data_IF_574592184987
#
_entry.id   IF_574592184987
#
_cell.length_a   1.000
_cell.length_b   1.000
_cell.length_c   1.000
_cell.angle_alpha   90.00
_cell.angle_beta   90.00
_cell.angle_gamma   90.00
#
_symmetry.space_group_name_H-M   'P 1'
#
loop_
_entity.id
_entity.type
_entity.pdbx_description
1 polymer ?
#
# COMPACT_ATOMS: atom_id res chain seq x y z
N UNK A 1 24.86 49.65 36.59
CA UNK A 1 24.70 49.90 34.77
C UNK A 1 23.52 49.54 34.84
N UNK A 2 22.38 50.62 34.18
CA UNK A 2 21.55 50.64 34.07
C UNK A 2 21.71 50.09 32.12
N UNK A 3 20.75 49.43 31.43
CA UNK A 3 20.82 49.37 30.18
C UNK A 3 19.44 49.14 29.62
N UNK A 4 19.52 50.58 28.94
CA UNK A 4 17.79 50.81 28.76
C UNK A 4 17.70 49.84 27.00
N UNK A 5 16.79 49.63 26.87
CA UNK A 5 16.64 49.08 25.70
C UNK A 5 14.99 49.03 25.22
N UNK A 6 14.84 48.95 23.93
CA UNK A 6 13.07 49.12 23.67
C UNK A 6 13.27 47.58 22.36
N UNK A 7 12.11 46.96 22.84
CA UNK A 7 11.72 45.66 22.03
C UNK A 7 11.01 46.46 20.76
N UNK A 8 11.26 46.36 19.81
CA UNK A 8 10.31 46.91 18.29
C UNK A 8 9.90 45.14 17.30
N UNK A 9 9.30 45.22 16.62
CA UNK A 9 8.50 44.28 15.96
C UNK A 9 10.23 43.58 15.50
N UNK A 10 11.28 43.94 14.53
CA UNK A 10 12.31 43.63 14.13
C UNK A 10 13.44 43.17 15.13
N UNK A 11 13.41 43.46 16.76
CA UNK A 11 13.82 43.19 17.66
C UNK A 11 14.30 44.02 18.94
N UNK A 12 14.82 43.32 19.42
CA UNK A 12 15.23 44.39 20.91
C UNK A 12 17.00 45.50 20.32
N UNK A 13 16.64 46.60 20.53
CA UNK A 13 17.36 47.84 20.48
C UNK A 13 17.99 48.45 21.60
N UNK A 14 19.22 47.94 21.81
CA UNK A 14 19.83 49.04 23.30
C UNK A 14 20.01 50.50 22.88
N UNK A 15 19.45 51.52 23.94
CA UNK A 15 19.14 53.11 23.57
C UNK A 15 20.22 53.75 24.34
N UNK A 16 20.61 53.55 25.14
CA UNK A 16 21.11 53.86 26.79
C UNK A 16 21.77 52.95 27.59
N UNK A 17 22.77 53.32 28.17
CA UNK A 17 23.63 52.41 29.38
C UNK A 17 23.80 54.10 30.19
N UNK A 18 23.30 53.83 31.43
CA UNK A 18 23.26 54.67 32.42
C UNK A 18 24.05 54.22 33.65
N UNK A 19 25.25 54.92 34.34
CA UNK A 19 25.69 54.32 35.53
C UNK A 19 24.76 54.96 36.70
N UNK A 20 23.95 55.57 36.49
CA UNK A 20 23.04 56.18 37.87
C UNK A 20 22.01 56.15 37.89
N UNK A 21 21.41 55.47 38.81
CA UNK A 21 19.77 54.91 39.16
C UNK A 21 19.13 55.85 38.36
N UNK A 22 18.04 55.68 38.10
CA UNK A 22 17.42 56.66 37.26
C UNK A 22 15.38 56.30 37.98
N UNK A 23 14.80 57.26 37.51
CA UNK A 23 13.33 57.05 37.85
C UNK A 23 12.41 56.80 36.29
N UNK A 24 11.80 56.50 36.48
CA UNK A 24 11.22 55.85 35.13
C UNK A 24 10.60 56.95 34.49
N UNK A 25 9.70 58.24 34.84
CA UNK A 25 9.61 59.33 34.22
C UNK A 25 10.26 60.22 34.12
N UNK A 26 11.79 59.63 34.27
CA UNK A 26 12.63 60.89 33.70
C UNK A 26 13.21 59.97 32.51
N UNK A 27 12.68 58.73 31.99
CA UNK A 27 13.35 58.48 30.72
C UNK A 27 11.77 58.45 29.73
N UNK A 28 10.73 59.14 30.48
CA UNK A 28 10.11 59.51 29.05
C UNK A 28 10.71 61.06 28.38
N UNK A 29 11.20 61.39 29.25
CA UNK A 29 11.78 63.46 29.01
C UNK A 29 12.89 62.67 28.25
N UNK A 30 13.99 61.62 28.83
CA UNK A 30 14.71 61.45 27.34
C UNK A 30 14.91 60.85 26.26
N UNK A 31 13.51 60.26 25.92
CA UNK A 31 13.11 59.96 25.03
C UNK A 31 11.79 60.36 24.22
N UNK A 32 12.61 61.21 23.12
CA UNK A 32 11.36 62.18 22.41
C UNK A 32 10.89 61.12 21.52
N UNK A 33 10.16 61.01 21.68
CA UNK A 33 8.71 59.86 20.46
C UNK A 33 8.52 58.25 21.12
N UNK A 34 8.64 58.73 22.22
CA UNK A 34 7.97 57.28 22.41
C UNK A 34 6.16 57.04 22.37
N UNK A 35 5.76 55.99 21.84
CA UNK A 35 4.50 56.33 21.78
C UNK A 35 3.35 56.38 22.82
N UNK A 36 2.29 57.02 23.01
CA UNK A 36 1.48 57.19 24.65
C UNK A 36 1.39 55.22 24.81
N UNK A 37 1.48 54.80 24.29
CA UNK A 37 1.01 52.95 24.97
C UNK A 37 2.22 52.28 24.85
N UNK A 38 3.02 52.06 26.19
CA UNK A 38 3.87 51.52 26.52
C UNK A 38 3.66 51.00 27.76
N UNK A 39 4.57 49.81 28.22
CA UNK A 39 4.53 49.02 29.42
C UNK A 39 6.11 49.00 29.42
N UNK A 40 7.05 49.17 30.72
CA UNK A 40 8.18 48.84 30.99
C UNK A 40 8.29 47.84 32.21
N UNK A 41 9.59 47.10 31.60
CA UNK A 41 10.03 45.80 32.14
C UNK A 41 11.41 46.18 32.73
N UNK A 42 11.56 46.52 34.35
CA UNK A 42 12.52 46.00 35.01
C UNK A 42 13.41 44.82 35.48
N UNK A 43 14.20 44.13 34.92
CA UNK A 43 14.90 42.71 35.05
C UNK A 43 13.70 41.71 35.03
N UNK A 44 12.94 41.70 33.82
CA UNK A 44 11.87 40.67 33.83
C UNK A 44 10.60 40.98 34.68
N UNK A 45 10.49 42.01 35.66
CA UNK A 45 8.87 42.12 36.48
C UNK A 45 8.53 43.53 35.70
N UNK A 46 7.04 43.61 35.32
CA UNK A 46 6.13 44.91 35.37
C UNK A 46 6.64 45.84 36.04
N UNK A 47 6.52 47.37 36.16
CA UNK A 47 7.14 48.09 36.49
C UNK A 47 6.34 49.28 36.66
N UNK A 48 5.85 50.72 37.53
CA UNK A 48 4.99 51.40 37.49
C UNK A 48 6.37 52.79 37.32
N UNK A 49 5.57 53.92 37.09
CA UNK A 49 6.10 55.09 36.95
C UNK A 49 6.91 55.82 37.86
N UNK A 50 6.82 55.30 38.96
CA UNK A 50 6.69 55.89 40.18
C UNK A 50 8.53 55.05 40.60
N UNK A 51 8.76 54.01 40.15
CA UNK A 51 10.12 53.42 40.97
C UNK A 51 11.59 53.62 40.67
N UNK A 52 11.99 53.78 41.60
CA UNK A 52 13.74 54.07 41.01
C UNK A 52 14.83 52.73 40.66
N UNK A 53 14.86 52.44 39.52
CA UNK A 53 15.91 52.05 38.94
C UNK A 53 17.62 51.76 39.16
N UNK A 54 18.09 50.71 39.93
CA UNK A 54 19.21 51.13 40.34
C UNK A 54 20.07 50.24 39.94
N UNK A 55 19.86 49.15 39.55
CA UNK A 55 20.59 47.81 38.40
C UNK A 55 20.32 47.16 37.36
N UNK A 56 20.55 46.82 36.30
CA UNK A 56 20.24 45.76 35.58
C UNK A 56 20.02 46.24 34.23
N UNK A 57 18.46 45.49 33.55
CA UNK A 57 18.14 46.12 32.07
C UNK A 57 16.65 46.21 32.29
N UNK A 58 16.64 47.83 31.73
CA UNK A 58 15.34 48.12 31.57
C UNK A 58 14.62 48.00 30.12
N UNK A 59 13.38 46.94 30.01
CA UNK A 59 13.04 47.00 28.39
C UNK A 59 11.70 47.43 28.37
N UNK A 60 11.69 48.52 27.59
CA UNK A 60 10.60 49.30 26.67
C UNK A 60 9.79 48.62 26.10
N UNK A 61 8.53 48.36 26.22
CA UNK A 61 7.89 47.42 25.40
C UNK A 61 6.16 48.41 24.62
N UNK A 62 6.18 48.59 23.17
CA UNK A 62 5.29 49.05 23.22
C UNK A 62 4.08 48.16 22.68
N UNK A 63 2.89 48.73 23.29
CA UNK A 63 1.56 47.76 22.64
C UNK A 63 0.96 48.10 21.56
N UNK A 64 0.88 46.82 21.10
CA UNK A 64 0.44 46.69 19.97
C UNK A 64 -1.48 47.00 19.58
N UNK A 65 -1.52 47.77 19.21
CA UNK A 65 -3.33 48.15 18.93
C UNK A 65 -3.80 47.03 18.41
N UNK A 66 -4.14 45.39 18.92
CA UNK A 66 -4.26 44.38 18.16
C UNK A 66 -4.37 42.58 19.11
N UNK A 67 -5.89 42.70 19.34
CA UNK A 67 -6.46 41.61 20.39
C UNK A 67 -5.17 40.34 19.61
N UNK A 68 -4.17 39.89 20.67
CA UNK A 68 -3.79 38.16 20.12
C UNK A 68 -4.81 37.19 19.96
N UNK A 69 -6.33 37.73 19.53
CA UNK A 69 -7.38 36.45 19.56
C UNK A 69 -7.88 35.79 18.59
N UNK A 70 -7.04 35.92 17.68
CA UNK A 70 -6.93 35.62 15.79
C UNK A 70 -6.83 34.06 15.75
N UNK A 71 -5.67 33.37 16.40
CA UNK A 71 -5.16 32.24 17.15
C UNK A 71 -6.06 31.40 17.65
N UNK A 72 -6.59 32.11 19.14
CA UNK A 72 -7.88 31.45 20.21
C UNK A 72 -8.99 31.32 19.23
N UNK A 73 -9.78 32.31 18.49
CA UNK A 73 -10.53 32.11 17.86
C UNK A 73 -11.22 31.46 16.80
N UNK A 74 -9.74 31.16 15.90
CA UNK A 74 -9.50 29.99 14.62
C UNK A 74 -9.16 28.90 15.49
N UNK A 75 -8.81 28.53 16.91
CA UNK A 75 -8.90 27.36 17.70
C UNK A 75 -10.22 27.14 17.94
N UNK A 76 -11.15 27.79 18.17
CA UNK A 76 -12.22 28.20 18.79
C UNK A 76 -13.31 27.36 17.65
N UNK A 77 -12.66 27.85 16.47
CA UNK A 77 -13.35 27.56 15.09
C UNK A 77 -13.31 26.64 14.59
N UNK A 78 -12.24 26.04 14.39
CA UNK A 78 -11.09 24.47 14.07
C UNK A 78 -11.84 23.23 15.13
N UNK A 79 -11.96 23.91 16.41
CA UNK A 79 -12.59 22.67 17.46
C UNK A 79 -13.83 22.63 17.45
N UNK A 80 -14.93 23.30 16.93
CA UNK A 80 -16.40 23.14 16.63
C UNK A 80 -15.99 22.32 15.48
N UNK A 81 -15.45 22.26 14.04
CA UNK A 81 -15.22 21.49 13.59
C UNK A 81 -14.60 19.91 13.53
N UNK A 82 -14.07 20.29 14.23
CA UNK A 82 -13.40 18.44 14.76
C UNK A 82 -14.41 17.60 15.49
N UNK A 83 -14.59 16.80 15.37
CA UNK A 83 -15.26 15.70 16.05
C UNK A 83 -14.06 14.65 16.82
N UNK A 84 -14.62 14.42 17.86
CA UNK A 84 -13.65 13.55 18.50
C UNK A 84 -13.31 12.38 17.94
N UNK A 85 -12.05 12.44 17.45
CA UNK A 85 -11.39 11.13 16.95
C UNK A 85 -11.22 10.03 17.60
N UNK A 86 -11.66 8.97 17.19
CA UNK A 86 -11.96 7.28 17.00
C UNK A 86 -10.57 6.56 17.32
N UNK A 87 -9.09 7.99 16.89
CA UNK A 87 -7.49 6.92 16.68
C UNK A 87 -7.22 7.21 17.75
N UNK A 88 -7.25 5.90 18.83
CA UNK A 88 -6.59 5.72 19.83
C UNK A 88 -4.65 5.22 19.94
N UNK A 89 -4.19 5.32 18.68
CA UNK A 89 -3.28 4.92 18.46
C UNK A 89 -2.07 6.07 19.02
N UNK A 90 -2.15 7.19 19.07
CA UNK A 90 -1.47 8.03 20.01
C UNK A 90 -1.12 8.12 21.61
N UNK A 91 -2.37 6.58 22.24
CA UNK A 91 -2.54 6.88 23.52
C UNK A 91 -1.53 5.89 24.09
N UNK A 92 -0.88 5.76 25.13
CA UNK A 92 0.02 5.25 25.83
C UNK A 92 0.14 3.94 26.86
N UNK A 93 0.43 2.81 26.92
CA UNK A 93 -0.09 1.85 27.79
C UNK A 93 0.82 1.79 28.88
N UNK A 94 0.48 1.24 29.92
CA UNK A 94 1.02 1.37 31.28
C UNK A 94 2.31 0.89 31.33
N UNK A 95 2.70 0.48 30.41
CA UNK A 95 4.24 0.18 30.38
C UNK A 95 4.85 1.22 29.62
N UNK A 96 4.38 2.79 29.45
CA UNK A 96 4.83 3.53 28.31
C UNK A 96 4.96 3.74 27.10
N UNK A 97 4.68 2.40 26.36
CA UNK A 97 4.99 2.01 25.27
C UNK A 97 3.35 3.05 24.02
N UNK A 98 3.29 3.44 22.83
CA UNK A 98 2.81 3.41 22.18
C UNK A 98 1.79 2.23 21.45
N UNK A 99 0.22 2.23 21.26
CA UNK A 99 -0.52 1.76 21.14
C UNK A 99 -0.63 1.37 19.62
N UNK A 100 0.15 2.47 19.09
CA UNK A 100 0.85 2.41 17.68
C UNK A 100 1.75 0.94 17.30
N UNK A 101 2.84 1.07 18.37
CA UNK A 101 3.83 0.29 18.01
C UNK A 101 3.26 -1.14 18.69
N UNK A 102 2.53 -1.55 19.19
CA UNK A 102 1.67 -2.85 19.66
C UNK A 102 0.81 -3.37 18.86
N UNK A 103 0.22 -2.22 18.17
CA UNK A 103 -0.97 -2.85 16.60
C UNK A 103 0.03 -3.09 15.74
N UNK A 104 0.85 -2.59 15.40
CA UNK A 104 2.40 -3.30 14.53
C UNK A 104 3.24 -4.04 14.69
N UNK A 105 3.33 -4.04 15.86
CA UNK A 105 3.85 -6.06 16.26
C UNK A 105 2.84 -6.97 15.91
N UNK A 106 1.96 -6.52 15.92
CA UNK A 106 0.44 -7.59 15.98
C UNK A 106 0.65 -7.74 14.90
N UNK A 107 0.07 -6.74 13.70
CA UNK A 107 0.15 -6.94 12.42
C UNK A 107 1.36 -7.69 11.59
N UNK A 108 2.55 -7.21 12.16
CA UNK A 108 3.64 -8.16 11.78
C UNK A 108 3.37 -9.68 11.94
N UNK A 109 3.19 -10.00 13.41
CA UNK A 109 3.23 -11.52 14.01
C UNK A 109 1.95 -12.18 12.78
N UNK A 110 1.02 -11.71 12.96
CA UNK A 110 0.41 -12.01 12.35
C UNK A 110 0.39 -12.39 10.59
N UNK A 111 0.94 -11.22 9.95
CA UNK A 111 1.15 -11.17 8.34
C UNK A 111 2.30 -12.44 8.11
N UNK A 112 3.42 -12.83 9.27
CA UNK A 112 4.49 -13.93 9.51
C UNK A 112 3.88 -15.89 9.15
N UNK A 113 2.96 -15.31 10.46
CA UNK A 113 1.83 -16.74 10.37
C UNK A 113 1.24 -17.01 9.29
N UNK A 114 0.66 -16.06 8.71
CA UNK A 114 0.01 -16.25 7.38
C UNK A 114 0.25 -16.29 6.31
N UNK A 115 1.78 -15.86 6.03
CA UNK A 115 3.06 -16.49 5.17
C UNK A 115 3.24 -18.13 5.42
N UNK A 116 3.68 -18.50 6.48
CA UNK A 116 4.30 -19.75 6.83
C UNK A 116 3.17 -20.68 6.50
N UNK A 117 1.62 -20.44 6.55
CA UNK A 117 0.07 -20.69 6.22
C UNK A 117 0.60 -21.18 4.73
N UNK A 118 0.67 -20.04 3.75
CA UNK A 118 0.58 -20.33 2.52
C UNK A 118 1.54 -20.75 2.47
N UNK A 119 2.80 -20.65 2.81
CA UNK A 119 3.83 -22.21 2.07
C UNK A 119 3.35 -23.16 2.09
N UNK A 120 2.92 -23.77 3.82
CA UNK A 120 2.61 -24.98 4.03
C UNK A 120 1.53 -25.36 2.61
N UNK A 121 0.86 -24.57 2.86
CA UNK A 121 -0.77 -24.67 1.13
C UNK A 121 0.31 -24.97 -0.04
N UNK A 122 0.68 -24.45 -0.37
CA UNK A 122 1.40 -24.67 -1.11
C UNK A 122 2.39 -25.83 -1.46
N UNK A 123 3.53 -25.68 -0.40
CA UNK A 123 3.95 -27.15 -0.26
C UNK A 123 2.84 -28.39 -0.44
N UNK A 124 1.78 -28.76 0.01
CA UNK A 124 0.69 -29.48 -0.27
C UNK A 124 0.41 -29.91 -1.43
N UNK A 125 -0.21 -28.55 -2.32
CA UNK A 125 -0.47 -28.75 -3.57
C UNK A 125 0.68 -29.03 -4.22
N UNK A 126 1.68 -28.38 -4.14
CA UNK A 126 2.70 -29.04 -4.98
C UNK A 126 3.18 -30.59 -5.39
N UNK A 127 2.95 -31.45 -3.88
CA UNK A 127 3.16 -32.37 -3.40
C UNK A 127 1.72 -33.37 -4.16
N UNK A 128 0.94 -32.86 -3.90
CA UNK A 128 -0.30 -33.45 -4.21
C UNK A 128 -0.52 -33.31 -5.89
N UNK A 129 0.73 -32.67 -6.46
CA UNK A 129 0.61 -32.34 -7.97
C UNK A 129 1.17 -33.41 -8.70
N UNK A 130 2.82 -33.28 -7.91
CA UNK A 130 3.62 -34.30 -8.18
C UNK A 130 3.38 -35.85 -7.82
N UNK A 131 2.36 -36.14 -6.53
CA UNK A 131 2.25 -37.75 -6.70
C UNK A 131 1.19 -38.05 -7.76
N UNK A 132 0.34 -37.03 -8.39
CA UNK A 132 -1.05 -37.12 -9.03
C UNK A 132 0.20 -37.61 -11.09
N UNK A 133 0.89 -36.49 -10.81
CA UNK A 133 1.80 -36.87 -11.89
C UNK A 133 3.14 -37.99 -12.20
N UNK A 134 3.39 -38.48 -10.84
CA UNK A 134 4.09 -39.84 -10.56
C UNK A 134 3.15 -40.93 -11.09
N UNK A 135 2.32 -41.06 -10.53
CA UNK A 135 1.07 -41.99 -10.64
C UNK A 135 0.72 -41.99 -12.39
N UNK A 136 1.54 -43.25 -12.97
CA UNK A 136 1.70 -43.30 -14.03
C UNK A 136 -0.25 -43.57 -14.62
N UNK A 137 -0.81 -42.73 -15.47
CA UNK A 137 -1.88 -42.92 -16.10
C UNK A 137 -2.84 -44.84 -17.05
N UNK A 138 -3.11 -45.25 -15.71
CA UNK A 138 -3.44 -46.95 -16.11
C UNK A 138 -4.93 -46.53 -16.60
N UNK A 139 -4.98 -46.19 -18.05
CA UNK A 139 -5.30 -46.43 -19.35
C UNK A 139 -5.54 -47.80 -19.33
N UNK A 140 -6.89 -48.43 -18.84
CA UNK A 140 -7.32 -49.90 -19.04
C UNK A 140 -8.42 -49.38 -20.00
N UNK A 141 -8.12 -50.30 -21.20
CA UNK A 141 -8.67 -50.35 -22.47
C UNK A 141 -9.37 -51.51 -22.34
N UNK A 142 -10.15 -51.50 -22.38
CA UNK A 142 -11.64 -52.98 -21.33
C UNK A 142 -12.83 -52.57 -22.83
N UNK A 143 -12.60 -52.65 -24.03
CA UNK A 143 -13.65 -53.04 -25.06
C UNK A 143 -14.45 -53.97 -25.12
N UNK A 144 -15.45 -54.40 -24.74
CA UNK A 144 -15.88 -55.56 -25.53
C UNK A 144 -16.20 -55.88 -26.58
N UNK A 145 -16.50 -54.37 -27.07
CA UNK A 145 -17.01 -54.73 -28.77
C UNK A 145 -16.17 -54.81 -29.92
N UNK A 146 -15.05 -54.02 -29.35
CA UNK A 146 -13.38 -53.96 -29.96
C UNK A 146 -13.22 -55.61 -29.90
N UNK A 147 -13.03 -56.04 -28.88
CA UNK A 147 -12.16 -57.68 -28.77
C UNK A 147 -13.24 -58.61 -29.55
N UNK A 148 -14.34 -58.39 -29.46
CA UNK A 148 -15.14 -59.07 -30.24
C UNK A 148 -14.98 -59.26 -32.56
N UNK A 149 -14.91 -57.73 -32.47
CA UNK A 149 -14.48 -57.13 -33.53
C UNK A 149 -13.47 -57.72 -34.26
N UNK A 150 -12.05 -57.76 -33.06
CA UNK A 150 -10.85 -58.43 -33.48
C UNK A 150 -10.83 -59.72 -34.04
N UNK A 151 -11.74 -60.49 -32.73
CA UNK A 151 -11.69 -61.92 -32.83
C UNK A 151 -12.25 -62.57 -34.21
N UNK A 152 -13.70 -61.68 -34.58
CA UNK A 152 -14.08 -61.50 -36.20
C UNK A 152 -12.93 -61.65 -36.80
N UNK A 153 -12.34 -60.32 -36.98
CA UNK A 153 -11.21 -60.23 -37.98
C UNK A 153 -10.16 -61.36 -38.28
N UNK A 154 -10.16 -61.75 -37.82
CA UNK A 154 -8.44 -62.11 -37.41
C UNK A 154 -9.12 -63.89 -38.32
N UNK A 155 -10.46 -64.48 -37.94
CA UNK A 155 -11.06 -65.26 -39.02
C UNK A 155 -11.23 -65.42 -39.85
N UNK A 156 -11.52 -63.78 -40.21
CA UNK A 156 -11.83 -63.65 -42.24
C UNK A 156 -10.68 -63.43 -42.76
N UNK A 157 -9.63 -63.01 -41.95
CA UNK A 157 -7.87 -62.73 -42.78
C UNK A 157 -7.69 -64.02 -42.53
N UNK A 158 -8.12 -65.33 -42.24
CA UNK A 158 -7.71 -66.65 -42.23
C UNK A 158 -8.36 -67.19 -43.36
N UNK A 159 -9.69 -67.08 -43.48
CA UNK A 159 -10.62 -67.36 -44.07
C UNK A 159 -9.98 -66.72 -45.99
N UNK A 160 -9.84 -65.79 -46.19
CA UNK A 160 -9.67 -64.79 -46.85
C UNK A 160 -8.25 -65.32 -47.97
N UNK A 161 -6.87 -66.10 -46.40
CA UNK A 161 -6.00 -66.16 -47.02
C UNK A 161 -6.24 -67.52 -47.58
N UNK A 162 -7.04 -68.49 -46.95
CA UNK A 162 -6.93 -70.00 -47.34
C UNK A 162 -7.87 -70.02 -49.27
N UNK A 163 -8.95 -68.51 -49.14
CA UNK A 163 -9.56 -68.57 -50.27
C UNK A 163 -8.37 -68.14 -51.41
N UNK A 164 -7.62 -67.47 -50.70
CA UNK A 164 -6.36 -66.75 -51.77
C UNK A 164 -5.15 -68.40 -52.17
N UNK A 165 -4.88 -69.10 -51.16
CA UNK A 165 -4.28 -70.19 -51.44
C UNK A 165 -5.16 -71.36 -52.53
N UNK A 166 -6.32 -71.46 -52.48
CA UNK A 166 -7.27 -72.47 -53.16
C UNK A 166 -6.96 -71.84 -54.79
N UNK A 167 -7.10 -70.64 -54.93
CA UNK A 167 -7.33 -70.10 -55.81
C UNK A 167 -5.82 -69.65 -56.26
N UNK A 168 -4.65 -69.43 -55.54
CA UNK A 168 -3.26 -69.64 -56.46
C UNK A 168 -3.21 -71.19 -57.04
N UNK A 169 -3.51 -72.12 -56.43
CA UNK A 169 -3.28 -73.16 -56.73
C UNK A 169 -4.38 -74.16 -57.53
N UNK A 170 -5.62 -72.85 -58.22
CA UNK A 170 -6.18 -73.36 -59.37
C UNK A 170 -5.67 -73.03 -60.40
N UNK A 171 -4.50 -71.97 -60.50
CA UNK A 171 -3.92 -71.43 -61.43
C UNK A 171 -4.52 -70.16 -62.21
N UNK A 172 -5.23 -69.39 -61.80
CA UNK A 172 -6.13 -68.68 -62.97
C UNK A 172 -5.48 -67.23 -62.67
N UNK A 173 -4.82 -66.76 -63.85
CA UNK A 173 -4.18 -65.57 -63.82
C UNK A 173 -5.05 -64.60 -63.84
N UNK A 174 -4.73 -63.50 -62.68
CA UNK A 174 -5.65 -62.11 -62.85
C UNK A 174 -5.58 -61.29 -64.50
N UNK A 175 -6.46 -61.06 -64.73
CA UNK A 175 -6.72 -59.59 -65.68
C UNK A 175 -6.41 -58.27 -64.48
N UNK A 176 -5.46 -57.83 -65.11
CA UNK A 176 -5.39 -56.34 -64.52
C UNK A 176 -6.23 -55.29 -64.88
N UNK A 177 -7.09 -55.18 -63.95
CA UNK A 177 -8.08 -54.01 -64.43
C UNK A 177 -7.19 -52.44 -63.50
N UNK A 178 -7.15 -51.52 -64.99
CA UNK A 178 -6.05 -50.54 -64.64
C UNK A 178 -6.92 -49.52 -64.21
N UNK A 179 -7.81 -49.36 -63.03
CA UNK A 179 -8.29 -48.11 -62.81
C UNK A 179 -7.17 -47.26 -61.68
N UNK A 180 -7.59 -46.03 -61.83
CA UNK A 180 -6.15 -44.97 -61.61
C UNK A 180 -6.64 -44.88 -60.46
N UNK A 181 -6.36 -45.16 -59.32
CA UNK A 181 -6.27 -44.65 -57.76
C UNK A 181 -5.71 -43.76 -57.51
N UNK A 182 -5.49 -42.35 -57.36
CA UNK A 182 -5.15 -41.23 -57.10
C UNK A 182 -4.34 -41.37 -55.89
N UNK A 183 -3.36 -41.59 -54.72
CA UNK A 183 -3.12 -41.49 -53.53
C UNK A 183 -3.25 -40.35 -52.99
N UNK A 184 -4.78 -39.86 -52.48
CA UNK A 184 -4.45 -38.88 -51.79
C UNK A 184 -3.71 -38.97 -50.34
N UNK A 185 -2.73 -38.18 -50.02
CA UNK A 185 -1.74 -38.35 -48.99
C UNK A 185 -1.82 -37.18 -47.98
N UNK A 186 -3.40 -37.52 -47.20
CA UNK A 186 -2.98 -36.90 -46.13
C UNK A 186 -2.25 -36.67 -45.26
N UNK A 187 -1.24 -35.69 -44.69
CA UNK A 187 -0.19 -35.53 -43.66
C UNK A 187 -1.07 -35.58 -42.25
N UNK A 188 -1.19 -36.18 -41.52
CA UNK A 188 -1.29 -36.05 -40.68
C UNK A 188 0.03 -35.41 -39.49
N UNK A 189 -0.20 -33.90 -39.27
CA UNK A 189 0.85 -33.09 -38.58
C UNK A 189 -0.04 -33.74 -36.92
N UNK A 190 1.13 -34.05 -36.73
CA UNK A 190 1.10 -34.25 -35.16
C UNK A 190 1.39 -33.18 -34.33
N UNK A 191 0.76 -32.59 -33.06
CA UNK A 191 0.95 -31.74 -32.61
C UNK A 191 0.73 -32.18 -31.23
N UNK A 192 1.83 -32.39 -30.22
CA UNK A 192 2.24 -32.57 -29.20
C UNK A 192 2.65 -31.83 -28.57
N UNK A 193 1.79 -30.26 -28.59
CA UNK A 193 2.41 -29.32 -27.63
C UNK A 193 1.84 -29.31 -26.19
N UNK A 194 2.08 -29.69 -25.29
CA UNK A 194 2.34 -30.03 -24.41
C UNK A 194 3.53 -29.06 -23.94
N UNK A 195 3.39 -27.64 -23.91
CA UNK A 195 4.09 -26.62 -23.30
C UNK A 195 4.59 -26.58 -22.14
N UNK A 196 5.62 -27.61 -21.13
CA UNK A 196 6.15 -27.63 -20.45
C UNK A 196 7.25 -26.27 -19.43
N UNK A 197 6.53 -25.09 -19.68
CA UNK A 197 6.96 -23.96 -19.16
C UNK A 197 5.98 -22.78 -19.24
N UNK A 198 5.07 -22.58 -18.17
CA UNK A 198 4.52 -21.44 -17.53
C UNK A 198 4.38 -22.04 -16.09
N UNK A 199 5.37 -21.90 -15.43
CA UNK A 199 6.33 -21.08 -14.08
C UNK A 199 5.99 -20.05 -13.90
N UNK A 200 5.30 -19.36 -12.96
CA UNK A 200 5.26 -17.80 -12.46
C UNK A 200 4.77 -16.80 -13.68
N UNK A 201 3.55 -16.55 -12.72
CA UNK A 201 2.45 -15.92 -12.59
C UNK A 201 2.07 -15.47 -11.33
N UNK A 202 3.30 -14.63 -10.19
CA UNK A 202 3.00 -14.14 -9.00
C UNK A 202 2.20 -12.71 -9.00
N UNK A 203 0.85 -13.05 -9.25
CA UNK A 203 -0.12 -12.18 -9.14
C UNK A 203 0.40 -11.48 -7.90
N UNK A 204 0.75 -9.86 -7.61
CA UNK A 204 0.91 -8.55 -7.03
C UNK A 204 0.25 -8.13 -7.39
N UNK A 205 -1.16 -7.55 -7.32
CA UNK A 205 -1.66 -6.57 -7.63
C UNK A 205 -3.28 -6.52 -6.68
N UNK A 206 -3.10 -5.46 -5.61
CA UNK A 206 -4.21 -5.28 -5.13
C UNK A 206 -4.12 -3.47 -5.23
N UNK A 207 -4.36 -2.93 -6.67
CA UNK A 207 -4.65 -1.67 -6.48
C UNK A 207 -6.02 -1.23 -5.67
N UNK A 208 -6.15 -0.36 -4.66
CA UNK A 208 -6.80 0.10 -4.01
C UNK A 208 -7.91 1.61 -4.73
N UNK A 209 -8.20 1.55 -6.10
CA UNK A 209 -8.89 2.31 -6.47
C UNK A 209 -10.17 2.42 -5.37
N UNK A 210 -10.58 3.37 -4.81
CA UNK A 210 -11.56 4.29 -3.65
C UNK A 210 -11.87 5.25 -4.93
N UNK A 211 -12.91 5.15 -5.61
CA UNK A 211 -13.93 6.02 -5.98
C UNK A 211 -14.53 6.67 -5.24
N UNK A 212 -14.20 8.56 -5.09
CA UNK A 212 -14.76 9.33 -4.24
C UNK A 212 -15.70 9.77 -5.18
N UNK A 213 -17.11 9.22 -5.77
CA UNK A 213 -18.21 10.10 -5.90
C UNK A 213 -18.79 10.93 -5.27
N UNK A 214 -18.39 12.28 -5.84
CA UNK A 214 -19.28 13.63 -4.96
C UNK A 214 -19.93 13.70 -5.04
N UNK A 215 -21.19 13.32 -4.67
CA UNK A 215 -22.61 13.82 -4.47
C UNK A 215 -23.07 15.03 -4.50
N UNK A 216 -23.38 15.93 -4.92
CA UNK A 216 -23.77 17.34 -4.73
C UNK A 216 -25.06 17.12 -4.11
N UNK A 217 -25.93 17.18 -3.67
CA UNK A 217 -27.03 17.08 -3.55
C UNK A 217 -27.07 18.67 -3.17
N UNK A 218 -27.54 19.66 -4.13
CA UNK A 218 -27.80 21.22 -3.99
C UNK A 218 -29.76 20.14 -4.29
N UNK A 219 -30.55 20.68 -2.42
CA UNK A 219 -31.49 20.47 -2.33
C UNK A 219 -32.25 22.38 -2.34
N UNK A 220 -32.79 22.65 -3.54
CA UNK A 220 -33.16 24.05 -2.85
C UNK A 220 -34.59 24.19 -2.69
N UNK A 221 -35.36 24.81 -1.36
CA UNK A 221 -36.58 25.21 -1.14
C UNK A 221 -36.28 26.02 0.16
#
# INVERSE_FOLDING_TARGET
>A
MLDIQISTASGVKQILTVNTPLKIYELHDRIKGLTENFYIVHNGKLVDENVTCYDGYVSIIPRLFGGKGGFGSMLRAIGAQIEKTTNREACRDLSGRRLRDINEEKRLKAWIEKQGKREEEAAERKKKKLERLCTEPKHEFKDQIYERERLVLTERVGDAVEEGFKIATSGIKRKYHNTKDEPNKKKILLDLDIDSDELDSSDESDENDKDSEVKSNKNSK
#
